data_IF_558322349206
#
_entry.id   IF_558322349206
#
_cell.length_a   1.000
_cell.length_b   1.000
_cell.length_c   1.000
_cell.angle_alpha   90.00
_cell.angle_beta   90.00
_cell.angle_gamma   90.00
#
_symmetry.space_group_name_H-M   'P 1'
#
loop_
_entity.id
_entity.type
_entity.pdbx_description
1 polymer ?
#
# COMPACT_ATOMS: atom_id res chain seq x y z
N UNK A 1 -24.01 37.60 -4.08
CA UNK A 1 -24.05 36.73 -3.40
C UNK A 1 -24.34 36.77 -2.13
N UNK A 2 -25.14 36.44 -1.57
CA UNK A 2 -25.11 35.91 -0.34
C UNK A 2 -23.82 35.23 0.87
N UNK A 3 -23.88 35.96 1.55
CA UNK A 3 -22.83 35.57 2.77
C UNK A 3 -22.01 34.08 2.73
N UNK A 4 -24.03 33.23 2.91
CA UNK A 4 -23.53 31.64 2.50
C UNK A 4 -23.04 31.09 1.49
N UNK A 5 -23.60 31.82 0.43
CA UNK A 5 -22.35 31.44 -1.00
C UNK A 5 -21.90 31.13 -0.65
N UNK A 6 -20.78 32.51 -0.50
CA UNK A 6 -19.70 32.89 -0.32
C UNK A 6 -18.90 32.34 0.47
N UNK A 7 -19.40 31.71 1.72
CA UNK A 7 -18.85 30.58 2.48
C UNK A 7 -18.71 29.10 2.11
N UNK A 8 -19.82 28.73 1.02
CA UNK A 8 -20.02 27.82 0.47
C UNK A 8 -18.81 27.69 -0.52
N UNK A 9 -18.60 28.54 -1.54
CA UNK A 9 -17.32 28.37 -2.17
C UNK A 9 -16.52 28.11 -2.14
N UNK A 10 -15.96 29.02 -0.56
CA UNK A 10 -14.38 29.31 0.11
C UNK A 10 -14.52 27.60 0.36
N UNK A 11 -15.16 26.91 0.88
CA UNK A 11 -15.37 25.81 1.74
C UNK A 11 -14.98 24.77 0.34
N UNK A 12 -15.58 24.56 -0.50
CA UNK A 12 -15.71 23.80 -1.75
C UNK A 12 -14.05 24.22 -2.50
N UNK A 13 -13.48 25.27 -2.41
CA UNK A 13 -12.30 25.47 -2.77
C UNK A 13 -10.86 24.63 -1.82
N UNK A 14 -11.31 24.96 -0.59
CA UNK A 14 -10.16 23.98 0.30
C UNK A 14 -10.21 22.30 0.46
N UNK A 15 -11.85 21.87 0.16
CA UNK A 15 -12.12 20.76 -0.10
C UNK A 15 -11.33 20.21 -1.59
N UNK A 16 -11.16 20.90 -2.43
CA UNK A 16 -10.68 20.86 -3.84
C UNK A 16 -8.82 20.55 -3.75
N UNK A 17 -8.11 21.90 -3.48
CA UNK A 17 -6.86 21.91 -2.87
C UNK A 17 -6.71 20.67 -2.09
N UNK A 18 -7.49 19.88 -1.06
CA UNK A 18 -6.98 18.66 -0.31
C UNK A 18 -6.87 17.31 -1.23
N UNK A 19 -8.16 17.36 -2.35
CA UNK A 19 -8.46 16.55 -2.80
C UNK A 19 -7.36 16.03 -4.42
N UNK A 20 -6.56 17.19 -4.52
CA UNK A 20 -5.90 17.27 -5.75
C UNK A 20 -4.34 17.05 -5.28
N UNK A 21 -4.53 17.25 -3.76
CA UNK A 21 -3.06 16.64 -3.07
C UNK A 21 -2.96 15.64 -2.74
N UNK A 22 -3.98 15.01 -2.44
CA UNK A 22 -3.95 13.49 -2.00
C UNK A 22 -3.97 13.07 -3.44
N UNK A 23 -4.61 13.21 -4.31
CA UNK A 23 -4.63 12.24 -5.72
C UNK A 23 -3.45 12.42 -6.11
N UNK A 24 -2.12 13.44 -6.24
CA UNK A 24 -1.25 13.90 -6.70
C UNK A 24 0.26 12.97 -5.88
N UNK A 25 -0.10 12.92 -4.60
CA UNK A 25 0.38 11.45 -3.64
C UNK A 25 0.56 10.68 -4.15
N UNK A 26 -1.50 9.90 -4.14
CA UNK A 26 -0.86 8.47 -4.57
C UNK A 26 -0.59 8.10 -5.90
N UNK A 27 -0.94 8.79 -6.87
CA UNK A 27 -0.62 8.39 -8.32
C UNK A 27 0.84 8.55 -8.22
N UNK A 28 1.67 9.41 -7.50
CA UNK A 28 3.28 8.74 -7.57
C UNK A 28 3.33 7.68 -6.70
N UNK A 29 3.15 7.48 -5.67
CA UNK A 29 2.96 6.44 -4.83
C UNK A 29 2.73 5.22 -5.45
N UNK A 30 1.74 4.93 -6.00
CA UNK A 30 1.45 3.95 -6.87
C UNK A 30 2.02 3.51 -8.28
N UNK A 31 2.47 4.62 -8.71
CA UNK A 31 3.28 4.30 -9.91
C UNK A 31 4.90 3.82 -9.71
N UNK A 32 5.36 4.47 -8.74
CA UNK A 32 6.35 4.52 -8.25
C UNK A 32 6.41 2.95 -7.58
N UNK A 33 5.35 2.23 -7.09
CA UNK A 33 5.21 0.48 -6.95
C UNK A 33 5.13 0.08 -7.84
N UNK A 34 4.20 0.28 -8.67
CA UNK A 34 4.11 -1.06 -9.94
C UNK A 34 4.99 -0.82 -10.48
N UNK A 35 6.19 -0.29 -10.35
CA UNK A 35 7.43 0.27 -11.61
C UNK A 35 8.24 -0.83 -10.79
N UNK A 36 8.51 -0.61 -9.33
CA UNK A 36 9.60 -1.54 -8.59
C UNK A 36 8.67 -3.07 -8.35
N UNK A 37 7.56 -3.48 -8.05
CA UNK A 37 7.18 -4.16 -8.57
C UNK A 37 7.28 -5.11 -9.45
N UNK A 38 7.03 -4.93 -10.87
CA UNK A 38 7.34 -5.29 -12.26
C UNK A 38 8.75 -5.79 -12.18
N UNK A 39 9.79 -4.84 -11.82
CA UNK A 39 11.05 -5.16 -11.55
C UNK A 39 11.82 -6.61 -10.55
N UNK A 40 11.38 -6.11 -9.60
CA UNK A 40 11.43 -7.42 -8.34
C UNK A 40 10.72 -8.43 -8.73
N UNK A 41 9.14 -8.87 -9.15
CA UNK A 41 9.13 -10.13 -9.47
C UNK A 41 10.06 -11.24 -10.20
N UNK A 42 10.68 -11.08 -11.57
CA UNK A 42 11.78 -11.47 -11.92
C UNK A 42 12.88 -11.79 -11.53
N UNK A 43 13.41 -10.51 -10.84
CA UNK A 43 14.45 -10.97 -10.25
C UNK A 43 14.40 -11.80 -8.63
N UNK A 44 13.13 -11.97 -8.08
CA UNK A 44 13.31 -12.25 -6.95
C UNK A 44 12.71 -13.88 -7.22
N UNK A 45 12.19 -13.99 -8.09
CA UNK A 45 11.58 -15.91 -9.03
C UNK A 45 12.89 -16.48 -9.07
N UNK A 46 13.84 -15.64 -9.40
CA UNK A 46 15.84 -16.42 -9.94
C UNK A 46 16.01 -17.30 -8.43
N UNK A 47 16.21 -16.27 -7.15
CA UNK A 47 16.77 -16.26 -5.72
C UNK A 47 15.71 -17.46 -5.32
N UNK A 48 14.46 -17.15 -5.75
CA UNK A 48 13.33 -18.13 -4.61
C UNK A 48 13.31 -19.19 -5.27
N UNK A 49 14.08 -19.81 -6.67
CA UNK A 49 13.75 -21.25 -7.65
C UNK A 49 15.11 -22.02 -6.87
N UNK A 50 15.97 -21.24 -6.61
CA UNK A 50 17.10 -21.67 -6.20
C UNK A 50 17.57 -21.73 -4.69
N UNK A 51 16.21 -21.66 -4.20
CA UNK A 51 16.29 -21.53 -2.32
C UNK A 51 16.90 -20.60 -1.54
N UNK A 52 17.26 -19.79 -2.55
CA UNK A 52 18.56 -18.77 -1.65
C UNK A 52 17.19 -17.64 -1.18
N UNK A 53 17.22 -18.03 0.01
CA UNK A 53 15.97 -17.48 0.99
C UNK A 53 17.31 -15.83 1.45
N UNK A 54 18.11 -15.88 1.31
CA UNK A 54 19.10 -14.90 1.83
C UNK A 54 19.04 -13.76 0.95
N UNK A 55 19.43 -13.91 -0.54
CA UNK A 55 19.56 -13.64 -1.73
C UNK A 55 18.11 -12.54 -2.14
N UNK A 56 17.09 -13.35 -1.80
CA UNK A 56 15.42 -12.81 -2.30
C UNK A 56 15.33 -11.64 -1.55
N UNK A 57 15.93 -11.80 -0.05
CA UNK A 57 15.41 -10.87 0.84
C UNK A 57 16.34 -10.03 0.62
N UNK A 58 17.87 -9.92 0.60
CA UNK A 58 18.15 -8.71 -0.29
C UNK A 58 18.11 -8.20 -1.44
N UNK A 59 17.92 -8.99 -2.22
CA UNK A 59 17.08 -8.54 -3.22
C UNK A 59 15.94 -7.62 -2.71
N UNK A 60 14.87 -7.99 -2.28
CA UNK A 60 13.40 -7.28 -1.71
C UNK A 60 13.90 -5.84 -0.86
N UNK A 61 14.93 -5.86 -0.37
CA UNK A 61 15.23 -4.64 0.71
C UNK A 61 16.13 -3.45 -0.66
N UNK A 62 16.47 -3.54 -1.64
CA UNK A 62 16.82 -2.96 -2.99
C UNK A 62 15.25 -2.22 -3.71
N UNK A 63 14.37 -2.85 -3.42
CA UNK A 63 13.26 -2.74 -4.27
C UNK A 63 11.70 -2.36 -2.47
N UNK A 64 12.31 -1.56 -1.95
CA UNK A 64 11.82 -1.06 -0.61
C UNK A 64 10.08 -0.25 -1.18
N UNK A 65 10.05 0.03 -2.10
CA UNK A 65 8.70 1.02 -2.52
C UNK A 65 7.78 0.01 -2.95
N UNK A 66 8.25 -1.57 -3.20
CA UNK A 66 7.31 -2.75 -4.30
C UNK A 66 6.55 -2.94 -3.01
N UNK A 67 4.62 -3.16 -3.14
CA UNK A 67 4.14 -3.87 -2.36
C UNK A 67 4.17 -5.22 -2.62
N UNK A 68 4.53 -5.45 -3.03
CA UNK A 68 5.42 -7.39 -3.36
C UNK A 68 6.67 -7.49 -2.64
N UNK A 69 7.35 -6.57 -2.73
CA UNK A 69 8.91 -6.58 -2.04
C UNK A 69 8.42 -6.91 -0.61
N UNK A 70 7.26 -5.59 0.54
CA UNK A 70 6.92 -5.63 1.87
C UNK A 70 6.65 -7.16 2.35
N UNK A 71 5.35 -7.48 1.31
CA UNK A 71 4.98 -8.81 2.15
C UNK A 71 5.78 -9.93 1.79
N UNK A 72 6.48 -10.58 0.74
CA UNK A 72 7.25 -10.95 0.40
C UNK A 72 8.38 -11.47 1.20
N UNK A 73 9.10 -10.53 1.90
CA UNK A 73 9.89 -10.12 3.23
C UNK A 73 9.23 -10.69 4.05
N UNK A 74 8.90 -10.18 4.36
CA UNK A 74 7.67 -10.93 5.88
C UNK A 74 7.39 -12.00 5.75
N UNK A 75 7.24 -12.72 4.57
CA UNK A 75 7.27 -13.97 4.68
C UNK A 75 8.65 -14.93 4.59
N UNK A 76 9.27 -14.33 3.93
CA UNK A 76 11.20 -14.96 4.11
C UNK A 76 11.31 -15.24 5.76
N UNK A 77 11.22 -14.13 6.02
CA UNK A 77 11.91 -13.62 7.52
C UNK A 77 11.41 -14.36 8.28
N UNK A 78 10.33 -15.06 8.03
CA UNK A 78 9.52 -15.55 9.18
C UNK A 78 9.54 -16.89 9.20
N UNK A 79 9.58 -17.71 7.81
CA UNK A 79 10.51 -19.31 7.74
C UNK A 79 12.11 -18.98 7.87
N UNK A 80 12.37 -18.22 7.24
CA UNK A 80 14.01 -18.28 7.91
C UNK A 80 14.32 -18.11 9.90
N UNK A 81 13.54 -17.37 10.43
CA UNK A 81 13.22 -17.57 11.52
C UNK A 81 13.01 -18.92 12.28
N UNK A 82 11.95 -19.26 11.91
CA UNK A 82 11.24 -20.64 12.19
C UNK A 82 12.36 -21.86 11.38
N UNK A 83 12.82 -22.03 10.41
CA UNK A 83 13.47 -23.48 9.85
C UNK A 83 14.42 -23.17 11.19
N UNK A 84 15.21 -22.27 11.65
CA UNK A 84 16.31 -21.70 12.23
C UNK A 84 16.32 -22.55 13.86
N UNK A 85 14.79 -22.89 14.14
CA UNK A 85 14.18 -23.09 15.21
C UNK A 85 14.22 -24.70 15.59
N UNK A 86 14.15 -25.55 16.03
CA UNK A 86 14.16 -26.77 15.68
C UNK A 86 12.44 -27.76 15.77
N UNK A 87 11.74 -26.81 15.87
CA UNK A 87 10.60 -27.37 16.26
C UNK A 87 9.58 -28.11 14.82
N UNK A 88 8.67 -28.78 14.92
CA UNK A 88 7.82 -29.80 14.40
C UNK A 88 7.85 -29.26 12.73
N UNK A 89 8.49 -30.35 11.82
CA UNK A 89 7.81 -29.84 10.47
C UNK A 89 6.56 -29.78 10.29
N UNK A 90 6.06 -27.99 9.86
CA UNK A 90 4.63 -28.08 9.63
C UNK A 90 4.31 -27.03 10.20
N UNK A 91 4.62 -26.41 11.21
CA UNK A 91 4.04 -25.31 11.83
C UNK A 91 5.00 -23.90 11.15
N UNK A 92 6.04 -23.98 10.51
CA UNK A 92 6.92 -22.76 9.28
C UNK A 92 6.49 -21.97 8.87
N UNK A 93 5.39 -23.55 7.78
CA UNK A 93 4.49 -22.64 6.82
C UNK A 93 3.56 -22.37 7.08
N UNK A 94 2.95 -22.20 8.00
CA UNK A 94 1.64 -21.55 8.90
C UNK A 94 1.89 -20.39 9.61
N UNK A 95 2.87 -20.01 10.22
CA UNK A 95 3.65 -19.43 10.53
C UNK A 95 3.83 -18.36 9.81
N UNK A 96 4.63 -18.54 8.47
CA UNK A 96 5.08 -17.76 7.47
C UNK A 96 3.66 -17.22 6.70
N UNK A 97 2.46 -18.25 6.63
CA UNK A 97 1.58 -17.92 5.85
C UNK A 97 0.84 -17.10 6.31
N UNK A 98 0.56 -16.82 8.21
CA UNK A 98 0.03 -15.67 8.87
C UNK A 98 1.41 -14.23 8.66
N UNK A 99 2.52 -14.36 8.62
CA UNK A 99 2.72 -13.39 8.55
C UNK A 99 2.73 -12.63 7.28
N UNK A 100 2.62 -13.51 6.15
CA UNK A 100 2.03 -13.05 4.67
C UNK A 100 0.80 -12.27 4.90
N UNK A 101 0.11 -12.72 4.99
CA UNK A 101 -1.64 -12.78 5.51
C UNK A 101 -1.56 -11.25 6.01
N UNK A 102 -0.67 -11.20 7.46
CA UNK A 102 -0.71 -9.49 8.43
C UNK A 102 -0.39 -8.69 7.72
N UNK A 103 1.21 -9.04 6.30
CA UNK A 103 1.98 -8.13 5.60
C UNK A 103 1.20 -7.77 4.63
N UNK A 104 0.27 -9.10 4.03
CA UNK A 104 -0.72 -8.10 2.71
C UNK A 104 -2.08 -7.12 3.20
N UNK A 105 -2.41 -7.26 4.43
CA UNK A 105 -3.35 -6.69 5.43
C UNK A 105 -2.89 -5.22 5.09
N UNK A 106 -1.75 -5.25 6.17
CA UNK A 106 -0.97 -3.64 6.16
C UNK A 106 -0.53 -2.57 4.98
N UNK A 107 -0.24 -3.32 4.04
CA UNK A 107 -0.08 -3.04 2.64
C UNK A 107 -1.30 -2.74 2.13
N UNK A 108 -2.31 -3.34 1.59
CA UNK A 108 -4.03 -3.05 1.64
C UNK A 108 -3.89 -1.72 2.54
N UNK A 109 -4.11 -1.77 3.51
CA UNK A 109 -4.56 -0.45 4.04
C UNK A 109 -3.71 0.71 3.66
N UNK A 110 -1.98 0.16 3.41
CA UNK A 110 -1.31 1.52 2.86
C UNK A 110 -1.86 2.14 1.75
N UNK A 111 -2.21 0.99 0.80
CA UNK A 111 -2.52 1.88 -0.43
C UNK A 111 -4.25 2.39 -0.74
N UNK A 112 -4.87 1.81 0.70
CA UNK A 112 -6.07 2.51 1.14
C UNK A 112 -6.24 4.34 1.23
N UNK A 113 -5.15 4.05 2.43
CA UNK A 113 -4.99 5.47 2.55
C UNK A 113 -4.94 6.53 2.44
N UNK A 114 -5.91 7.69 1.99
CA UNK A 114 -5.84 9.03 1.51
C UNK A 114 -7.70 8.52 0.10
N UNK A 115 -7.90 7.43 -0.33
CA UNK A 115 -8.42 7.13 -1.25
C UNK A 115 -10.28 7.51 -0.39
N UNK A 116 -10.34 7.06 0.49
CA UNK A 116 -11.27 6.32 1.20
C UNK A 116 -11.93 8.49 1.23
N UNK A 117 -11.24 9.48 1.58
CA UNK A 117 -11.37 10.88 1.68
C UNK A 117 -11.60 11.20 0.62
N UNK A 118 -11.12 11.24 -0.69
CA UNK A 118 -11.56 11.13 -1.96
C UNK A 118 -12.99 11.19 -2.23
N UNK A 119 -13.30 9.88 -2.19
CA UNK A 119 -14.82 9.05 -2.19
C UNK A 119 -15.50 9.76 -1.54
N UNK A 120 -15.52 10.45 0.30
CA UNK A 120 -16.14 10.94 0.81
C UNK A 120 -16.18 13.05 0.27
N UNK A 121 -15.28 13.20 -0.96
CA UNK A 121 -15.00 14.44 -0.95
C UNK A 121 -16.11 14.20 -1.80
N UNK A 122 -15.65 13.69 -3.11
CA UNK A 122 -17.14 13.03 -4.60
C UNK A 122 -17.92 13.15 -4.05
N UNK A 123 -17.92 12.56 -3.23
CA UNK A 123 -19.89 11.81 -2.81
C UNK A 123 -20.52 13.36 -2.58
N UNK A 124 -20.26 13.80 -1.15
CA UNK A 124 -20.28 14.62 -0.31
C UNK A 124 -20.87 16.61 -1.25
N UNK A 125 -19.41 16.54 -2.16
CA UNK A 125 -19.76 18.40 -3.00
C UNK A 125 -20.64 18.37 -3.80
N UNK A 126 -21.56 17.27 -4.56
CA UNK A 126 -22.87 18.26 -4.98
C UNK A 126 -23.76 18.70 -4.01
N UNK A 127 -23.98 17.91 -3.16
CA UNK A 127 -25.21 18.52 -2.30
C UNK A 127 -24.37 20.05 -1.31
N UNK A 128 -22.93 20.08 -1.14
CA UNK A 128 -22.85 20.88 -0.57
C UNK A 128 -22.69 22.37 -1.31
N UNK A 129 -22.75 22.27 -2.84
CA UNK A 129 -22.57 23.13 -3.83
C UNK A 129 -24.35 23.50 -4.02
N UNK A 130 -25.28 22.50 -4.07
CA UNK A 130 -26.76 22.85 -4.08
C UNK A 130 -27.25 23.46 -2.66
N UNK A 131 -26.49 22.92 -1.34
CA UNK A 131 -26.98 24.04 -0.56
C UNK A 131 -26.41 25.30 -0.66
N UNK A 132 -25.20 26.14 -1.73
CA UNK A 132 -25.10 27.29 -1.82
C UNK A 132 -25.98 28.10 -3.16
N UNK A 133 -26.77 27.29 -3.57
CA UNK A 133 -27.65 27.58 -4.44
C UNK A 133 -29.18 28.51 -4.20
#
# INVERSE_FOLDING_TARGET
>A
MGLMAKCVVACLFIMSAWSIGVMIDRLIAYNAARKQSRAFAPAVAGALREGKLDEAIKIADRYNKSHLAKVVVAGLQEFKAHQMSSEIPGEDIEASRRALERAEAIVHAELKRGVSSLATIGSTAPFVGLFGT
#
